data_IF_242922041785
#
_entry.id   IF_242922041785
#
_cell.length_a   1.000
_cell.length_b   1.000
_cell.length_c   1.000
_cell.angle_alpha   90.00
_cell.angle_beta   90.00
_cell.angle_gamma   90.00
#
_symmetry.space_group_name_H-M   'P 1'
#
loop_
_entity.id
_entity.type
_entity.pdbx_description
1 polymer ?
#
# COMPACT_ATOMS: atom_id res chain seq x y z
N UNK A 1 -78.27 4.02 13.63
CA UNK A 1 -78.21 3.73 15.30
C UNK A 1 -77.16 3.08 15.37
N UNK A 2 -76.26 3.82 15.80
CA UNK A 2 -76.18 4.56 17.20
C UNK A 2 -75.22 3.58 18.35
N UNK A 3 -74.84 3.21 19.33
CA UNK A 3 -73.82 4.03 20.24
C UNK A 3 -72.45 3.11 20.17
N UNK A 4 -71.55 4.58 20.39
CA UNK A 4 -70.37 4.58 21.29
C UNK A 4 -70.58 3.94 22.43
N UNK A 5 -69.33 3.88 23.15
CA UNK A 5 -68.35 4.12 24.44
C UNK A 5 -67.03 3.43 24.51
N UNK A 6 -65.99 3.85 24.56
CA UNK A 6 -65.20 4.86 25.30
C UNK A 6 -64.77 3.79 26.47
N UNK A 7 -63.15 3.62 27.07
CA UNK A 7 -61.77 4.15 26.87
C UNK A 7 -61.10 3.71 27.63
N UNK A 8 -60.27 3.29 27.82
CA UNK A 8 -58.84 3.07 28.47
C UNK A 8 -57.40 2.61 27.85
N UNK A 9 -56.61 3.52 27.86
CA UNK A 9 -54.95 2.89 27.43
C UNK A 9 -54.32 2.58 28.78
N UNK A 10 -53.48 1.24 28.29
CA UNK A 10 -52.08 1.07 29.28
C UNK A 10 -50.94 1.59 28.21
N UNK A 11 -50.20 2.57 28.52
CA UNK A 11 -49.25 2.45 27.02
C UNK A 11 -47.72 2.02 28.02
N UNK A 12 -47.03 0.54 27.41
CA UNK A 12 -45.56 0.19 27.84
C UNK A 12 -45.07 0.73 26.15
N UNK A 13 -43.69 1.38 26.37
CA UNK A 13 -42.63 1.90 25.54
C UNK A 13 -42.20 1.32 24.63
N UNK A 14 -42.50 0.54 23.42
CA UNK A 14 -41.76 0.23 22.29
C UNK A 14 -41.18 1.55 21.70
N UNK A 15 -40.03 1.16 21.75
CA UNK A 15 -39.20 2.46 21.63
C UNK A 15 -39.54 2.60 20.43
N UNK A 16 -40.02 4.00 19.50
CA UNK A 16 -40.06 4.06 18.34
C UNK A 16 -38.77 4.31 17.71
N UNK A 17 -38.42 3.68 16.80
CA UNK A 17 -37.41 3.56 15.90
C UNK A 17 -37.89 5.32 14.77
N UNK A 18 -37.69 6.37 15.48
CA UNK A 18 -38.44 7.16 14.55
C UNK A 18 -37.90 6.73 12.90
N UNK A 19 -38.98 6.67 12.00
CA UNK A 19 -38.49 6.75 10.46
C UNK A 19 -38.07 8.57 10.68
N UNK A 20 -36.77 8.79 10.82
CA UNK A 20 -36.66 9.77 10.11
C UNK A 20 -36.90 9.89 8.65
N UNK A 21 -37.67 10.89 7.94
CA UNK A 21 -37.81 11.09 6.58
C UNK A 21 -35.90 11.83 5.79
N UNK A 22 -35.76 10.93 5.08
CA UNK A 22 -35.38 11.36 4.00
C UNK A 22 -34.23 12.17 4.22
N UNK A 23 -32.68 12.37 5.21
CA UNK A 23 -31.84 13.00 5.28
C UNK A 23 -30.35 11.70 4.27
N UNK A 24 -29.89 12.40 3.42
CA UNK A 24 -28.82 11.79 3.45
C UNK A 24 -28.14 11.81 4.40
N UNK A 25 -26.91 10.91 4.96
CA UNK A 25 -25.97 11.50 5.71
C UNK A 25 -25.23 12.24 5.96
N UNK A 26 -24.77 13.57 5.71
CA UNK A 26 -23.96 14.55 6.24
C UNK A 26 -22.72 14.60 5.80
N UNK A 27 -22.73 13.76 6.59
CA UNK A 27 -21.03 13.36 7.07
C UNK A 27 -19.87 11.83 7.32
N UNK A 28 -18.92 12.00 6.83
CA UNK A 28 -18.75 10.30 7.34
C UNK A 28 -19.27 10.13 8.44
N UNK A 29 -18.89 10.56 9.67
CA UNK A 29 -19.56 9.97 10.95
C UNK A 29 -20.70 9.30 11.06
N UNK A 30 -21.48 9.99 10.23
CA UNK A 30 -23.01 9.52 10.33
C UNK A 30 -23.21 8.29 9.41
N UNK A 31 -22.41 8.07 8.65
CA UNK A 31 -22.35 6.74 7.90
C UNK A 31 -21.24 5.65 8.36
N UNK A 32 -20.37 6.17 8.93
CA UNK A 32 -19.10 4.60 9.27
C UNK A 32 -19.04 4.84 11.13
N UNK A 33 -19.88 5.48 11.93
CA UNK A 33 -19.83 5.77 13.40
C UNK A 33 -21.31 4.75 13.43
N UNK A 34 -21.09 3.68 13.32
CA UNK A 34 -22.32 2.67 13.46
C UNK A 34 -22.90 2.45 14.96
N UNK A 35 -21.89 2.39 15.74
CA UNK A 35 -22.37 2.09 17.22
C UNK A 35 -22.41 3.36 18.26
N UNK A 36 -21.82 4.31 17.72
CA UNK A 36 -22.06 5.95 17.85
C UNK A 36 -20.96 5.78 19.71
N UNK A 37 -19.84 5.54 19.34
CA UNK A 37 -18.82 5.93 20.03
C UNK A 37 -17.94 6.74 19.88
N UNK A 38 -18.30 7.37 18.87
CA UNK A 38 -17.17 8.77 18.31
C UNK A 38 -16.03 8.28 17.70
N UNK A 39 -16.00 6.83 16.89
CA UNK A 39 -14.86 6.21 16.41
C UNK A 39 -15.30 5.24 14.99
N UNK A 40 -14.50 5.87 13.91
CA UNK A 40 -14.77 4.87 12.94
C UNK A 40 -13.50 3.76 13.22
N UNK A 41 -13.98 2.22 13.79
CA UNK A 41 -12.65 1.70 14.27
C UNK A 41 -12.75 0.36 13.81
N UNK A 42 -12.16 -0.41 14.38
CA UNK A 42 -12.21 -2.04 13.98
C UNK A 42 -13.39 -2.55 13.98
N UNK A 43 -14.17 -2.35 15.00
CA UNK A 43 -16.05 -2.80 15.08
C UNK A 43 -16.39 -1.92 14.14
N UNK A 44 -16.37 -1.02 13.28
CA UNK A 44 -16.96 -0.43 11.73
C UNK A 44 -16.42 -1.07 10.90
N UNK A 45 -15.34 -1.39 11.10
CA UNK A 45 -14.74 -2.35 9.76
C UNK A 45 -15.45 -3.69 9.58
N UNK A 46 -15.52 -4.72 10.90
CA UNK A 46 -15.95 -5.56 10.94
C UNK A 46 -17.73 -5.75 10.48
N UNK A 47 -18.30 -4.95 10.86
CA UNK A 47 -19.32 -4.38 10.19
C UNK A 47 -19.93 -4.27 8.77
N UNK A 48 -18.54 -3.28 8.32
CA UNK A 48 -18.35 -2.85 6.70
C UNK A 48 -18.26 -4.68 6.24
N UNK A 49 -17.44 -5.08 6.74
CA UNK A 49 -17.05 -6.47 6.04
C UNK A 49 -17.93 -7.66 6.02
N UNK A 50 -18.44 -7.52 7.48
CA UNK A 50 -20.04 -8.22 7.06
C UNK A 50 -20.54 -8.59 6.72
N UNK A 51 -21.19 -7.48 5.67
CA UNK A 51 -22.36 -6.98 4.76
C UNK A 51 -22.01 -6.51 3.36
N UNK A 52 -20.53 -6.78 3.43
CA UNK A 52 -19.76 -6.49 1.94
C UNK A 52 -20.72 -7.76 0.91
N UNK A 53 -21.01 -7.37 -0.61
CA UNK A 53 -21.91 -7.99 -1.24
C UNK A 53 -23.43 -8.16 -0.76
N UNK A 54 -23.85 -7.29 0.02
CA UNK A 54 -25.18 -7.52 0.69
C UNK A 54 -26.26 -6.52 -0.02
N UNK A 55 -27.08 -7.21 -1.07
CA UNK A 55 -28.36 -6.32 -1.28
C UNK A 55 -28.78 -5.11 0.21
N UNK A 56 -29.23 -3.80 -0.30
CA UNK A 56 -29.45 -3.21 0.72
C UNK A 56 -28.74 -3.27 2.14
N UNK A 57 -27.52 -3.21 1.80
CA UNK A 57 -26.75 -3.27 3.25
C UNK A 57 -26.69 -1.83 3.47
N UNK A 58 -26.20 -1.83 4.93
CA UNK A 58 -26.37 -0.52 5.96
C UNK A 58 -25.56 0.51 5.24
N UNK A 59 -24.26 0.24 4.63
CA UNK A 59 -22.95 1.10 4.11
C UNK A 59 -23.12 1.19 2.71
N UNK A 60 -24.12 1.63 2.17
CA UNK A 60 -24.38 2.09 0.78
C UNK A 60 -24.27 3.47 0.04
N UNK A 61 -23.30 4.08 0.36
CA UNK A 61 -22.57 5.36 0.34
C UNK A 61 -23.04 5.96 -1.01
N UNK A 62 -22.81 5.35 -2.18
CA UNK A 62 -22.84 5.72 -3.58
C UNK A 62 -24.10 5.37 -3.81
N UNK A 63 -25.26 4.81 -2.99
CA UNK A 63 -26.99 4.51 -3.52
C UNK A 63 -27.01 3.65 -4.55
N UNK A 64 -25.89 2.47 -4.76
CA UNK A 64 -26.07 1.44 -5.61
C UNK A 64 -27.03 0.47 -5.28
N UNK A 65 -27.18 0.51 -4.33
CA UNK A 65 -28.19 -0.78 -3.58
C UNK A 65 -27.31 -2.10 -3.19
N UNK A 66 -26.35 -2.21 -2.97
CA UNK A 66 -25.34 -3.06 -2.78
C UNK A 66 -24.28 -2.56 -2.30
N UNK A 67 -23.99 -2.77 -0.91
CA UNK A 67 -22.61 -2.73 0.08
C UNK A 67 -21.66 -3.37 -0.69
N UNK A 68 -20.63 -2.71 -1.68
CA UNK A 68 -19.82 -3.22 -2.44
C UNK A 68 -18.28 -2.39 -2.44
N UNK A 69 -17.85 -2.83 -3.49
CA UNK A 69 -16.08 -2.07 -3.49
C UNK A 69 -16.48 -0.53 -3.50
N UNK A 70 -17.17 0.37 -4.35
CA UNK A 70 -17.17 2.07 -3.51
C UNK A 70 -17.40 1.85 -2.82
N UNK A 71 -18.57 1.26 -1.63
CA UNK A 71 -19.20 1.89 -0.34
C UNK A 71 -17.37 1.51 0.73
N UNK A 72 -16.82 0.24 0.69
CA UNK A 72 -15.27 0.23 0.94
C UNK A 72 -14.38 1.53 1.07
N UNK A 73 -14.24 1.62 -0.24
CA UNK A 73 -13.35 2.70 -0.77
C UNK A 73 -13.79 3.80 0.26
N UNK A 74 -14.41 3.74 -0.07
CA UNK A 74 -15.13 5.40 0.99
C UNK A 74 -15.11 5.34 2.22
N UNK A 75 -15.41 4.19 3.30
CA UNK A 75 -14.72 3.94 4.32
C UNK A 75 -13.64 4.00 4.89
N UNK A 76 -12.39 3.00 4.12
CA UNK A 76 -10.89 3.17 3.88
C UNK A 76 -10.74 4.69 4.57
N UNK A 77 -10.58 5.36 3.62
CA UNK A 77 -9.72 7.21 4.00
C UNK A 77 -10.70 7.22 5.32
N UNK A 78 -11.70 6.86 5.92
CA UNK A 78 -11.58 7.41 7.16
C UNK A 78 -11.59 6.16 8.52
N UNK A 79 -10.88 5.29 8.38
CA UNK A 79 -10.51 4.08 9.28
C UNK A 79 -9.92 5.07 10.15
N UNK A 80 -9.65 4.81 11.16
CA UNK A 80 -9.00 4.95 12.04
C UNK A 80 -9.02 6.71 13.10
N UNK A 81 -10.38 7.05 12.37
CA UNK A 81 -10.35 8.43 12.70
C UNK A 81 -11.60 8.68 13.83
N UNK A 82 -11.35 9.69 14.94
CA UNK A 82 -12.49 10.01 15.48
C UNK A 82 -13.22 11.08 14.83
N UNK A 83 -14.94 10.85 15.35
CA UNK A 83 -16.04 11.82 14.90
C UNK A 83 -15.94 13.23 15.00
N UNK A 84 -14.73 13.83 15.74
CA UNK A 84 -14.72 14.89 16.28
C UNK A 84 -14.31 16.02 15.29
N UNK A 85 -15.31 16.73 14.78
CA UNK A 85 -15.29 17.47 12.94
C UNK A 85 -14.58 17.01 11.93
N UNK A 86 -15.12 15.74 11.74
CA UNK A 86 -14.48 15.04 10.20
C UNK A 86 -15.80 15.44 9.18
N UNK A 87 -14.79 16.11 8.16
CA UNK A 87 -15.54 16.24 7.13
C UNK A 87 -15.20 15.53 5.93
N UNK A 88 -15.54 15.30 4.81
CA UNK A 88 -15.17 14.70 3.65
C UNK A 88 -14.08 15.51 3.06
N UNK A 89 -13.37 14.43 2.76
CA UNK A 89 -11.68 14.28 2.33
C UNK A 89 -11.60 14.70 1.09
N UNK A 90 -11.21 16.06 0.38
CA UNK A 90 -11.34 16.73 -0.81
C UNK A 90 -10.56 15.47 -1.71
N UNK A 91 -10.61 15.63 -3.18
CA UNK A 91 -10.23 14.83 -4.20
C UNK A 91 -9.06 15.51 -4.74
N UNK A 92 -7.77 14.98 -4.65
CA UNK A 92 -6.72 15.50 -5.32
C UNK A 92 -6.25 14.84 -6.50
N UNK A 93 -4.87 15.40 -7.14
CA UNK A 93 -4.32 14.89 -8.11
C UNK A 93 -2.95 15.02 -8.47
N UNK A 94 -2.39 13.98 -9.16
CA UNK A 94 -0.91 14.61 -9.06
C UNK A 94 0.10 13.65 -7.64
N UNK A 95 -0.60 13.37 -6.85
CA UNK A 95 -0.10 12.78 -5.68
C UNK A 95 0.44 11.46 -6.39
N UNK A 96 -0.15 10.82 -7.26
CA UNK A 96 0.25 9.62 -7.79
C UNK A 96 0.75 9.16 -9.39
N UNK A 97 2.07 9.17 -9.23
CA UNK A 97 3.18 9.87 -10.18
C UNK A 97 2.68 8.51 -11.26
N UNK A 98 3.36 7.11 -10.94
CA UNK A 98 3.58 5.96 -11.97
C UNK A 98 3.72 4.76 -11.02
N UNK A 99 3.64 3.93 -11.60
CA UNK A 99 4.13 2.32 -11.17
C UNK A 99 5.51 2.23 -11.54
N UNK A 100 6.32 1.56 -10.35
CA UNK A 100 7.65 1.21 -10.85
C UNK A 100 7.40 -0.82 -10.42
N UNK A 101 7.94 -0.96 -11.69
CA UNK A 101 8.47 -2.57 -11.10
C UNK A 101 9.83 -2.40 -11.46
N UNK A 102 9.83 -3.44 -10.75
CA UNK A 102 12.00 -3.56 -10.05
C UNK A 102 11.64 -5.18 -9.99
N UNK A 103 12.88 -5.52 -10.80
CA UNK A 103 13.72 -7.34 -10.96
C UNK A 103 13.90 -7.18 -9.53
N UNK A 104 13.13 -7.81 -8.83
CA UNK A 104 13.98 -8.50 -7.43
C UNK A 104 15.26 -9.21 -7.10
N UNK A 105 14.69 -10.36 -7.89
CA UNK A 105 15.49 -11.27 -7.82
C UNK A 105 15.56 -12.59 -9.55
N UNK A 106 16.53 -13.27 -9.80
CA UNK A 106 16.53 -14.26 -11.21
C UNK A 106 16.87 -15.36 -10.23
N UNK A 107 16.11 -16.80 -10.27
CA UNK A 107 16.16 -17.88 -9.90
C UNK A 107 16.72 -18.69 -10.83
N UNK A 108 18.39 -18.77 -10.58
CA UNK A 108 18.89 -19.71 -11.59
C UNK A 108 19.21 -20.81 -10.97
N UNK A 109 18.46 -21.44 -9.92
CA UNK A 109 18.50 -22.62 -9.49
C UNK A 109 17.31 -22.94 -9.01
N UNK A 110 16.91 -24.64 -9.14
CA UNK A 110 15.25 -24.74 -8.58
C UNK A 110 15.51 -24.66 -7.01
N UNK A 111 14.63 -24.21 -6.78
CA UNK A 111 14.35 -23.90 -4.74
C UNK A 111 12.90 -24.56 -4.04
N UNK A 112 13.32 -25.79 -3.45
CA UNK A 112 12.59 -26.20 -2.34
C UNK A 112 11.07 -25.30 -1.32
N UNK A 113 9.98 -25.29 -2.17
CA UNK A 113 8.69 -24.59 -1.45
C UNK A 113 7.73 -25.65 -0.76
N UNK A 114 6.91 -25.22 0.35
CA UNK A 114 6.05 -25.62 1.29
C UNK A 114 4.48 -26.04 -0.33
N UNK A 115 4.20 -24.98 -1.35
CA UNK A 115 3.53 -25.29 -2.40
C UNK A 115 4.21 -25.98 -3.50
N UNK A 116 5.49 -26.13 -3.93
CA UNK A 116 5.88 -26.56 -4.83
C UNK A 116 7.39 -26.08 -5.05
N UNK A 117 7.90 -26.49 -6.00
CA UNK A 117 9.41 -26.47 -6.35
C UNK A 117 9.06 -25.02 -7.33
N UNK A 118 9.94 -23.60 -6.97
CA UNK A 118 10.28 -22.51 -7.54
C UNK A 118 11.18 -22.69 -9.16
N UNK A 119 10.72 -23.07 -9.98
CA UNK A 119 11.70 -23.55 -10.63
C UNK A 119 13.05 -22.40 -11.17
N UNK A 120 13.98 -22.62 -11.77
CA UNK A 120 15.65 -22.28 -12.09
C UNK A 120 14.18 -21.64 -13.62
N UNK A 121 15.02 -20.56 -13.62
CA UNK A 121 14.46 -19.18 -14.99
C UNK A 121 13.16 -18.62 -14.43
N UNK A 122 12.64 -18.08 -13.51
CA UNK A 122 12.08 -17.92 -12.42
C UNK A 122 12.49 -16.47 -12.12
N UNK A 123 11.33 -15.41 -11.92
CA UNK A 123 11.96 -14.18 -11.63
C UNK A 123 11.20 -13.20 -10.67
N UNK A 124 10.92 -12.84 -9.96
CA UNK A 124 10.77 -11.88 -8.53
C UNK A 124 10.72 -10.80 -8.70
N UNK A 125 9.35 -10.21 -9.17
CA UNK A 125 8.89 -8.67 -9.10
C UNK A 125 8.26 -7.89 -7.92
N UNK A 126 8.82 -7.12 -7.79
CA UNK A 126 8.67 -6.00 -6.86
C UNK A 126 7.71 -4.78 -7.29
N UNK A 127 6.60 -4.48 -7.18
CA UNK A 127 6.01 -3.57 -7.82
C UNK A 127 5.24 -2.27 -6.95
N UNK A 128 5.69 -1.37 -6.96
CA UNK A 128 5.74 0.52 -6.38
C UNK A 128 4.73 0.98 -6.52
N UNK A 129 4.01 1.98 -6.03
CA UNK A 129 3.25 3.42 -6.22
C UNK A 129 4.46 4.45 -5.97
N UNK A 130 4.63 4.75 -7.17
CA UNK A 130 5.31 6.47 -6.78
C UNK A 130 4.38 7.83 -6.32
N UNK A 131 4.76 8.22 -5.19
CA UNK A 131 3.84 9.06 -4.91
C UNK A 131 5.40 10.15 -5.01
N UNK A 132 4.15 11.46 -4.86
CA UNK A 132 4.84 12.65 -4.85
C UNK A 132 5.48 13.26 -3.71
N UNK A 133 4.72 12.93 -2.41
CA UNK A 133 4.99 13.52 -0.70
C UNK A 133 5.48 11.92 -0.25
N UNK A 134 6.64 12.07 0.43
CA UNK A 134 6.74 10.96 1.17
C UNK A 134 5.91 10.80 2.49
N UNK A 135 4.85 11.61 2.66
CA UNK A 135 3.98 11.10 3.68
C UNK A 135 2.49 10.89 2.90
N UNK A 136 2.20 10.94 1.74
CA UNK A 136 1.62 9.92 1.42
C UNK A 136 1.40 8.53 1.07
N UNK A 137 0.07 7.38 1.73
CA UNK A 137 0.35 6.33 1.82
C UNK A 137 -0.78 5.90 0.53
N UNK A 138 -0.96 4.51 0.73
CA UNK A 138 -1.62 3.95 -0.03
C UNK A 138 -3.22 3.35 0.97
N UNK A 139 -4.46 3.17 0.54
CA UNK A 139 -5.28 2.88 1.39
C UNK A 139 -5.51 1.76 1.07
N UNK A 140 -5.72 1.83 -0.59
CA UNK A 140 -5.90 -0.17 -1.06
C UNK A 140 -5.76 0.17 -2.54
N UNK A 141 -5.49 -1.30 -2.96
CA UNK A 141 -5.12 -1.59 -3.88
C UNK A 141 -6.46 -2.57 -4.19
N UNK A 142 -7.07 -1.75 -5.67
CA UNK A 142 -8.64 -2.15 -5.82
C UNK A 142 -9.10 -2.53 -7.32
N UNK A 143 -9.89 -3.57 -7.84
CA UNK A 143 -10.71 -3.26 -8.65
C UNK A 143 -12.20 -3.95 -8.58
N UNK A 144 -12.56 -3.62 -9.99
CA UNK A 144 -14.06 -4.29 -10.26
C UNK A 144 -14.78 -4.48 -11.19
N UNK A 145 -15.62 -4.31 -11.99
CA UNK A 145 -15.90 -4.50 -13.33
C UNK A 145 -15.87 -3.46 -14.04
N UNK A 146 -15.80 -1.99 -13.75
CA UNK A 146 -15.72 -1.19 -14.37
C UNK A 146 -14.54 -0.50 -14.68
N UNK A 147 -13.47 -1.24 -13.65
CA UNK A 147 -12.45 -0.87 -13.35
C UNK A 147 -11.38 -2.30 -13.03
N UNK A 148 -11.11 -2.96 -13.99
CA UNK A 148 -10.39 -4.33 -13.78
C UNK A 148 -9.04 -4.62 -12.95
N UNK A 149 -8.90 -5.21 -12.16
CA UNK A 149 -7.40 -5.23 -11.76
C UNK A 149 -6.85 -6.45 -12.35
N UNK A 150 -6.28 -6.31 -13.42
CA UNK A 150 -5.26 -7.62 -13.51
C UNK A 150 -3.61 -7.77 -13.70
N UNK A 151 -3.07 -9.01 -13.04
CA UNK A 151 -2.23 -9.07 -13.08
C UNK A 151 -1.85 -10.27 -13.87
N UNK A 152 -1.13 -11.07 -15.06
CA UNK A 152 -0.75 -11.85 -16.36
C UNK A 152 0.27 -11.97 -16.53
N UNK A 153 0.48 -13.53 -16.68
CA UNK A 153 2.16 -13.53 -17.18
C UNK A 153 2.07 -15.24 -18.15
N UNK A 154 3.22 -15.40 -18.42
CA UNK A 154 3.25 -16.28 -19.56
C UNK A 154 2.30 -17.76 -18.75
N UNK A 155 2.86 -18.29 -17.64
CA UNK A 155 2.93 -19.63 -17.14
C UNK A 155 1.96 -19.42 -15.60
N UNK A 156 2.85 -19.08 -14.56
CA UNK A 156 2.18 -18.92 -13.19
C UNK A 156 3.06 -18.22 -12.05
N UNK A 157 1.76 -17.83 -11.40
CA UNK A 157 2.83 -16.68 -10.06
C UNK A 157 2.78 -17.75 -9.07
N UNK A 158 3.92 -18.04 -8.55
CA UNK A 158 4.59 -18.98 -7.77
C UNK A 158 4.16 -18.39 -6.63
N UNK A 159 3.45 -19.32 -5.52
CA UNK A 159 2.97 -19.49 -4.10
C UNK A 159 1.51 -17.95 -3.88
N UNK A 160 1.27 -17.91 -4.69
CA UNK A 160 0.07 -17.22 -4.68
C UNK A 160 -2.02 -17.91 -4.35
N UNK A 161 -2.27 -17.34 -3.33
CA UNK A 161 -3.41 -17.90 -3.13
C UNK A 161 -3.43 -18.24 -1.49
N UNK A 162 -4.79 -19.29 -1.39
CA UNK A 162 -5.27 -19.55 0.08
C UNK A 162 -4.85 -21.34 0.36
N UNK A 163 -4.20 -21.92 -0.12
CA UNK A 163 -3.41 -23.33 0.54
C UNK A 163 -2.45 -23.35 1.11
N UNK A 164 -1.93 -24.65 1.26
CA UNK A 164 -0.84 -24.60 2.02
C UNK A 164 0.56 -24.22 1.38
N UNK A 165 1.16 -23.25 1.91
CA UNK A 165 2.55 -22.50 1.33
C UNK A 165 2.39 -21.37 0.37
N UNK A 166 1.23 -20.87 0.49
CA UNK A 166 0.68 -20.02 -0.17
C UNK A 166 0.57 -18.98 0.39
N UNK A 167 0.21 -17.25 -0.62
CA UNK A 167 -0.27 -16.28 0.46
C UNK A 167 -1.12 -15.41 -0.94
N UNK A 168 -1.89 -14.87 -0.21
CA UNK A 168 -2.58 -13.97 -0.55
C UNK A 168 -2.01 -11.95 -0.58
N UNK A 169 -1.80 -11.78 0.63
CA UNK A 169 -0.94 -10.57 1.58
C UNK A 169 -0.24 -10.76 2.11
N UNK A 170 0.59 -10.00 2.29
CA UNK A 170 1.63 -9.51 2.96
C UNK A 170 1.78 -10.06 4.81
N UNK A 171 0.72 -10.35 5.27
CA UNK A 171 0.27 -10.43 6.65
C UNK A 171 0.00 -11.72 6.90
N UNK A 172 0.24 -12.71 5.77
CA UNK A 172 -0.42 -14.37 5.40
C UNK A 172 1.37 -14.88 4.94
N UNK A 173 2.35 -14.13 5.23
CA UNK A 173 3.65 -14.57 4.40
C UNK A 173 4.46 -14.97 5.99
N UNK A 174 5.18 -16.13 6.17
CA UNK A 174 5.92 -16.17 7.09
C UNK A 174 7.18 -15.93 6.97
N UNK A 175 7.95 -14.90 7.13
CA UNK A 175 9.60 -14.73 6.69
C UNK A 175 10.40 -15.99 8.08
N UNK A 176 9.86 -16.29 8.95
CA UNK A 176 10.79 -17.44 9.79
C UNK A 176 11.00 -18.78 8.96
N UNK A 177 10.27 -18.98 7.74
CA UNK A 177 10.04 -20.42 6.90
C UNK A 177 11.15 -20.15 6.03
N UNK A 178 11.93 -18.81 5.77
CA UNK A 178 12.74 -18.89 5.02
C UNK A 178 13.90 -19.64 4.61
N UNK A 179 14.62 -19.97 5.57
CA UNK A 179 15.85 -20.66 6.23
C UNK A 179 15.63 -22.01 6.27
N UNK A 180 14.23 -22.73 6.19
CA UNK A 180 14.09 -24.16 6.19
C UNK A 180 13.29 -24.28 4.85
N UNK A 181 12.73 -23.24 4.15
CA UNK A 181 12.10 -23.26 2.76
C UNK A 181 12.39 -21.92 1.70
N UNK A 182 13.58 -22.12 0.99
CA UNK A 182 14.04 -21.10 0.43
C UNK A 182 13.45 -20.16 -0.07
N UNK A 183 12.56 -21.12 -1.12
CA UNK A 183 11.44 -20.66 -1.79
C UNK A 183 10.24 -19.76 -1.11
N UNK A 184 9.93 -20.06 0.08
CA UNK A 184 9.40 -19.00 0.75
C UNK A 184 9.37 -17.69 0.35
N UNK A 185 10.63 -17.03 0.51
CA UNK A 185 10.88 -16.00 0.51
C UNK A 185 10.54 -14.82 -0.97
N UNK A 186 10.27 -16.00 -1.92
CA UNK A 186 9.81 -15.75 -3.40
C UNK A 186 8.70 -15.98 -3.63
N UNK A 187 6.97 -16.31 -2.61
CA UNK A 187 6.14 -16.27 -2.55
C UNK A 187 5.19 -14.99 -3.48
N UNK A 188 4.75 -14.93 -4.20
CA UNK A 188 3.24 -13.62 -4.32
C UNK A 188 2.99 -13.49 -3.32
N UNK A 189 2.35 -11.88 -3.15
CA UNK A 189 1.80 -11.64 -2.03
C UNK A 189 1.32 -9.75 -2.40
N UNK A 190 0.65 -9.59 -2.46
CA UNK A 190 -0.28 -8.20 -2.31
C UNK A 190 0.19 -7.38 -0.89
N UNK A 191 0.87 -6.23 -0.64
CA UNK A 191 1.17 -5.82 0.53
C UNK A 191 0.20 -4.11 0.67
N UNK A 192 -0.19 -3.15 -0.49
CA UNK A 192 -0.71 -2.19 -0.33
C UNK A 192 0.00 -1.54 0.66
N UNK A 193 1.30 -1.20 0.42
CA UNK A 193 1.91 0.29 1.43
C UNK A 193 3.18 -0.50 2.41
N UNK A 194 2.95 -1.96 2.90
CA UNK A 194 3.49 -2.42 3.56
C UNK A 194 5.04 -3.45 3.61
N UNK A 195 5.97 -3.61 3.89
CA UNK A 195 7.32 -3.93 3.65
C UNK A 195 6.39 -5.56 4.47
N UNK A 196 7.41 -6.87 3.53
CA UNK A 196 7.31 -8.14 3.83
C UNK A 196 8.12 -8.44 5.33
N UNK A 197 9.09 -7.88 5.67
CA UNK A 197 9.93 -7.93 6.74
C UNK A 197 9.34 -8.12 8.08
N UNK A 198 10.04 -9.20 9.02
CA UNK A 198 9.96 -10.20 10.22
C UNK A 198 9.07 -9.35 11.20
N UNK A 199 9.46 -7.80 11.63
CA UNK A 199 9.42 -6.93 11.88
C UNK A 199 7.99 -5.91 11.54
N UNK A 200 7.49 -5.76 10.52
CA UNK A 200 6.34 -5.28 10.55
C UNK A 200 5.15 -5.84 11.31
N UNK A 201 4.35 -4.75 12.06
CA UNK A 201 3.02 -4.89 12.61
C UNK A 201 2.37 -4.35 12.22
N UNK A 202 2.42 -4.29 10.46
CA UNK A 202 0.95 -4.04 9.76
C UNK A 202 0.34 -5.47 9.44
N UNK A 203 -0.77 -4.96 9.12
CA UNK A 203 -2.42 -6.14 9.18
C UNK A 203 -2.65 -5.68 8.19
N UNK A 204 -2.33 -6.28 7.01
CA UNK A 204 -3.16 -6.15 5.45
C UNK A 204 -4.21 -7.21 5.47
N UNK A 205 -4.95 -6.82 4.98
CA UNK A 205 -6.87 -7.62 4.92
C UNK A 205 -6.69 -7.08 3.24
N UNK A 206 -7.84 -8.50 2.84
CA UNK A 206 -8.39 -8.36 1.23
C UNK A 206 -9.96 -8.42 1.72
N UNK A 207 -10.80 -8.06 0.83
CA UNK A 207 -12.19 -8.96 0.62
C UNK A 207 -11.91 -8.79 -1.20
N UNK A 208 -12.98 -9.49 -1.35
CA UNK A 208 -13.03 -9.88 -2.19
C UNK A 208 -14.41 -9.93 -2.69
N UNK A 209 -15.21 -9.98 -4.28
CA UNK A 209 -16.75 -10.43 -4.39
C UNK A 209 -16.62 -11.96 -4.75
N UNK A 210 -16.77 -11.97 -6.21
CA UNK A 210 -16.51 -13.25 -6.58
C UNK A 210 -15.51 -13.64 -6.80
N UNK A 211 -14.56 -13.41 -6.57
CA UNK A 211 -12.98 -13.57 -6.85
C UNK A 211 -12.75 -14.92 -5.60
N UNK A 212 -12.88 -16.09 -6.15
CA UNK A 212 -12.37 -17.26 -5.05
C UNK A 212 -10.98 -18.14 -6.21
N UNK A 213 -10.11 -16.69 -4.74
CA UNK A 213 -8.25 -17.00 -5.74
C UNK A 213 -7.99 -18.92 -4.90
N UNK A 214 -9.28 -19.64 -4.87
CA UNK A 214 -8.99 -20.91 -4.48
C UNK A 214 -8.89 -21.80 -5.26
N UNK A 215 -10.25 -21.99 -6.41
CA UNK A 215 -10.57 -22.75 -7.58
C UNK A 215 -10.31 -22.31 -8.89
N UNK A 216 -10.06 -20.57 -8.86
CA UNK A 216 -10.22 -20.41 -10.68
C UNK A 216 -9.28 -19.38 -11.06
N UNK A 217 -8.27 -19.35 -10.27
CA UNK A 217 -6.63 -18.39 -11.43
C UNK A 217 -6.44 -19.60 -12.48
N UNK A 218 -6.73 -19.24 -13.24
CA UNK A 218 -5.71 -19.70 -14.42
C UNK A 218 -4.15 -19.31 -13.90
N UNK A 219 -3.31 -20.60 -13.90
CA UNK A 219 -2.30 -20.57 -12.87
C UNK A 219 -1.51 -19.23 -13.04
N UNK A 220 -1.47 -18.63 -14.19
CA UNK A 220 -0.75 -16.92 -14.56
C UNK A 220 -1.78 -16.05 -15.22
N UNK A 221 -2.65 -15.87 -14.07
CA UNK A 221 -3.36 -14.56 -13.70
C UNK A 221 -4.36 -14.24 -12.80
N UNK A 222 -3.88 -13.09 -12.00
CA UNK A 222 -4.28 -12.53 -11.02
C UNK A 222 -5.68 -11.93 -11.34
N UNK A 223 -7.07 -11.73 -11.42
CA UNK A 223 -8.00 -11.05 -12.02
C UNK A 223 -9.01 -10.69 -11.24
N UNK A 224 -9.51 -9.46 -10.77
CA UNK A 224 -10.94 -8.96 -9.97
C UNK A 224 -11.61 -7.62 -11.07
N UNK A 225 -12.40 -8.24 -11.53
CA UNK A 225 -13.38 -7.81 -12.53
C UNK A 225 -14.90 -7.90 -12.48
N UNK A 226 -15.22 -8.92 -11.06
CA UNK A 226 -16.44 -8.55 -11.09
C UNK A 226 -17.37 -7.74 -9.95
N UNK A 227 -18.89 -7.74 -10.67
CA UNK A 227 -19.48 -6.05 -9.65
C UNK A 227 -19.71 -6.12 -8.52
N UNK A 228 -18.96 -6.98 -7.65
CA UNK A 228 -18.80 -6.12 -6.63
C UNK A 228 -17.46 -6.15 -6.30
N UNK A 229 -16.42 -6.58 -6.95
CA UNK A 229 -15.26 -6.08 -6.64
C UNK A 229 -14.43 -6.36 -5.55
N UNK A 230 -13.28 -5.61 -5.06
CA UNK A 230 -12.54 -5.83 -4.12
C UNK A 230 -11.52 -5.25 -3.68
N UNK A 231 -10.62 -5.08 -2.81
CA UNK A 231 -9.61 -4.55 -2.61
C UNK A 231 -8.58 -5.53 -1.52
N UNK A 232 -7.54 -5.08 -1.35
CA UNK A 232 -6.34 -5.41 -0.82
C UNK A 232 -5.94 -4.41 -0.21
N UNK A 233 -6.02 -4.09 1.37
CA UNK A 233 -6.24 -2.83 2.48
C UNK A 233 -5.36 -3.02 3.46
N UNK A 234 -4.42 -1.88 3.70
CA UNK A 234 -4.10 -1.71 5.26
C UNK A 234 -4.89 -1.56 6.21
N UNK A 235 -4.87 -2.30 7.97
CA UNK A 235 -5.99 -2.06 8.47
C UNK A 235 -5.30 -1.07 9.95
N UNK A 236 -4.55 -0.09 9.23
CA UNK A 236 -3.67 1.17 9.45
C UNK A 236 -3.08 2.09 8.51
N UNK A 237 -3.99 3.14 9.05
CA UNK A 237 -3.16 4.50 8.36
C UNK A 237 -2.03 4.95 8.24
N UNK A 238 -0.91 4.12 9.13
CA UNK A 238 0.65 3.88 9.24
C UNK A 238 1.61 4.03 8.15
N UNK A 239 2.17 5.06 7.94
CA UNK A 239 3.12 4.92 7.02
C UNK A 239 4.56 5.02 7.75
N UNK A 240 4.30 3.35 7.96
CA UNK A 240 5.26 2.35 8.96
C UNK A 240 6.55 2.82 8.12
N UNK A 241 6.91 3.40 7.40
CA UNK A 241 8.08 3.71 6.49
C UNK A 241 8.05 4.64 5.22
N UNK A 242 9.45 6.01 5.97
CA UNK A 242 9.72 6.49 4.83
C UNK A 242 10.10 6.36 3.66
N UNK A 243 8.99 5.82 3.14
CA UNK A 243 9.23 5.35 1.61
C UNK A 243 9.92 5.89 0.19
N UNK A 244 10.32 7.32 0.50
CA UNK A 244 10.75 8.12 0.05
C UNK A 244 9.92 8.30 -1.39
N UNK A 245 8.66 8.23 -1.38
CA UNK A 245 7.99 8.24 -2.56
C UNK A 245 7.73 6.60 -3.03
N UNK A 246 8.41 6.12 -2.95
CA UNK A 246 8.15 4.39 -3.45
C UNK A 246 7.67 3.39 -2.59
N UNK A 247 5.95 3.29 -2.61
CA UNK A 247 5.30 2.32 -1.56
C UNK A 247 5.09 1.24 -2.24
N UNK A 248 5.16 0.30 -1.34
CA UNK A 248 5.27 -1.57 -2.12
C UNK A 248 3.89 -1.62 -2.45
N UNK A 249 3.38 -2.34 -3.26
CA UNK A 249 2.09 -2.51 -3.82
C UNK A 249 2.08 -4.21 -3.61
N UNK A 250 3.07 -4.84 -4.07
CA UNK A 250 3.30 -6.38 -3.60
C UNK A 250 4.91 -7.26 -4.25
N UNK A 251 4.98 -8.02 -4.33
CA UNK A 251 5.49 -8.95 -4.72
C UNK A 251 5.14 -10.03 -5.45
N UNK A 252 5.79 -9.84 -6.40
CA UNK A 252 5.33 -11.12 -7.87
C UNK A 252 6.01 -12.24 -7.94
N UNK A 253 6.37 -13.41 -8.21
CA UNK A 253 7.15 -14.85 -8.76
C UNK A 253 6.41 -14.99 -10.01
N UNK A 254 7.05 -14.80 -11.08
CA UNK A 254 6.60 -15.76 -12.61
C UNK A 254 7.27 -16.60 -12.35
N UNK A 255 6.88 -17.87 -12.98
CA UNK A 255 7.57 -18.95 -13.05
C UNK A 255 8.23 -18.91 -14.48
N UNK A 256 7.43 -18.02 -15.73
CA UNK A 256 7.71 -18.32 -17.09
C UNK A 256 8.25 -16.27 -16.89
N UNK A 257 9.15 -15.53 -17.37
CA UNK A 257 8.97 -14.56 -17.16
C UNK A 257 9.44 -13.52 -18.60
N UNK A 258 8.74 -14.65 -19.67
CA UNK A 258 8.69 -14.40 -21.05
C UNK A 258 7.99 -13.19 -21.31
N UNK A 259 6.58 -12.82 -20.27
CA UNK A 259 6.36 -11.78 -20.32
C UNK A 259 5.10 -11.81 -19.22
N UNK A 260 5.21 -10.42 -18.48
CA UNK A 260 4.60 -10.58 -17.30
C UNK A 260 4.06 -8.71 -17.09
N UNK A 261 2.62 -8.57 -17.36
CA UNK A 261 1.79 -7.17 -17.81
C UNK A 261 0.76 -7.26 -16.80
N UNK A 262 0.17 -5.79 -16.77
CA UNK A 262 -1.07 -5.90 -15.86
C UNK A 262 -1.99 -4.82 -15.94
N UNK A 263 -2.85 -4.42 -15.12
CA UNK A 263 -3.44 -3.10 -14.86
C UNK A 263 -3.87 -2.99 -13.18
N UNK A 264 -3.85 -1.89 -12.82
CA UNK A 264 -3.97 -2.02 -11.17
C UNK A 264 -4.46 -0.23 -10.79
N UNK A 265 -5.13 -0.27 -9.72
CA UNK A 265 -6.11 0.59 -9.47
C UNK A 265 -5.81 0.87 -7.99
N UNK A 266 -5.46 2.38 -7.56
CA UNK A 266 -5.08 2.92 -6.15
C UNK A 266 -5.49 3.52 -5.97
N UNK A 267 -6.30 3.29 -4.30
CA UNK A 267 -6.28 4.84 -3.87
C UNK A 267 -5.40 5.02 -2.77
N UNK A 268 -5.07 6.09 -2.22
CA UNK A 268 -4.26 7.11 -1.75
C UNK A 268 -5.11 8.08 -1.24
N UNK A 269 -3.94 8.09 0.04
CA UNK A 269 -4.66 9.21 0.82
C UNK A 269 -3.37 10.21 0.84
N UNK A 270 -3.84 11.73 0.41
CA UNK A 270 -2.37 12.68 0.04
C UNK A 270 -2.55 13.39 1.28
N UNK A 271 -1.14 14.12 1.05
CA UNK A 271 -1.10 15.42 2.28
C UNK A 271 -0.88 16.75 1.41
N UNK A 272 -1.55 17.50 1.63
CA UNK A 272 -1.46 18.58 0.84
C UNK A 272 -0.50 19.91 1.44
N UNK A 273 -0.24 20.85 0.54
CA UNK A 273 0.54 21.64 0.67
C UNK A 273 0.50 22.73 2.09
N UNK A 274 -0.19 23.04 2.74
CA UNK A 274 -1.30 23.31 3.91
C UNK A 274 -1.20 22.49 4.79
N UNK A 275 -0.71 21.27 4.97
CA UNK A 275 -0.38 20.18 5.64
C UNK A 275 -2.40 19.13 5.82
N UNK A 276 -3.08 19.52 5.28
CA UNK A 276 -4.54 18.78 5.19
C UNK A 276 -4.53 17.52 4.60
N UNK A 277 -5.49 16.82 4.42
CA UNK A 277 -5.18 15.36 4.17
C UNK A 277 -6.51 15.79 2.81
N UNK A 278 -6.48 14.87 2.06
CA UNK A 278 -6.87 14.55 0.99
C UNK A 278 -6.89 12.89 0.25
N UNK A 279 -7.65 12.70 -1.42
CA UNK A 279 -7.89 11.23 -1.61
C UNK A 279 -7.54 11.61 -2.90
N UNK A 280 -6.43 10.93 -3.63
CA UNK A 280 -6.55 10.56 -4.99
C UNK A 280 -6.85 9.18 -5.45
N UNK A 281 -7.51 9.14 -6.29
CA UNK A 281 -7.75 7.83 -6.72
C UNK A 281 -6.58 7.94 -8.35
N UNK A 282 -6.23 6.47 -8.75
CA UNK A 282 -5.76 6.27 -9.94
C UNK A 282 -6.11 4.83 -10.36
N UNK A 283 -6.46 4.62 -11.45
CA UNK A 283 -7.58 4.01 -11.98
C UNK A 283 -6.38 3.56 -13.65
N UNK A 284 -6.44 2.42 -13.78
CA UNK A 284 -6.05 2.06 -15.12
C UNK A 284 -4.11 1.80 -15.30
N UNK A 285 -3.94 1.79 -14.19
CA UNK A 285 -2.35 2.15 -14.24
C UNK A 285 -1.86 0.61 -14.81
N UNK A 286 -1.36 0.94 -15.57
CA UNK A 286 -0.72 -0.08 -16.78
C UNK A 286 0.93 -0.58 -16.16
N UNK A 287 1.26 -1.83 -16.29
CA UNK A 287 2.53 -1.92 -16.32
C UNK A 287 2.94 -3.21 -17.08
N UNK A 288 4.67 -2.74 -17.57
CA UNK A 288 5.04 -4.34 -17.92
C UNK A 288 6.35 -4.69 -17.21
N UNK A 289 6.63 -6.17 -17.42
CA UNK A 289 8.44 -6.28 -17.08
C UNK A 289 9.12 -6.17 -18.16
N UNK A 290 8.69 -5.79 -19.23
CA UNK A 290 9.72 -4.81 -20.23
C UNK A 290 10.00 -3.63 -20.13
N UNK A 291 9.63 -3.03 -19.35
CA UNK A 291 9.78 -1.64 -19.04
C UNK A 291 10.58 -1.50 -17.41
N UNK A 292 11.68 -1.53 -16.91
CA UNK A 292 12.00 -2.48 -15.24
C UNK A 292 12.16 -0.41 -15.10
N UNK A 293 12.15 -0.43 -13.67
CA UNK A 293 12.75 0.68 -13.04
C UNK A 293 13.94 -0.05 -11.75
N UNK A 294 14.97 0.62 -12.10
CA UNK A 294 16.12 0.63 -11.61
C UNK A 294 16.56 1.67 -11.00
N UNK A 295 16.13 1.93 -9.69
CA UNK A 295 16.47 3.15 -8.45
C UNK A 295 17.81 3.01 -7.99
N UNK A 296 17.92 4.61 -8.32
CA UNK A 296 19.19 4.71 -7.68
C UNK A 296 19.46 6.23 -8.32
N UNK A 297 20.55 6.70 -7.44
CA UNK A 297 20.96 8.14 -7.47
C UNK A 297 21.17 8.69 -9.19
N UNK A 298 20.88 9.42 -9.89
CA UNK A 298 20.60 10.19 -11.38
C UNK A 298 21.85 10.92 -11.56
N UNK A 299 22.20 11.91 -10.33
CA UNK A 299 23.05 12.73 -10.21
C UNK A 299 24.44 12.36 -10.36
N UNK A 300 25.31 12.76 -11.61
CA UNK A 300 27.29 12.79 -11.80
C UNK A 300 27.24 13.24 -10.57
N UNK A 301 27.09 13.98 -10.08
CA UNK A 301 28.08 14.62 -8.88
C UNK A 301 27.80 14.35 -7.62
N UNK A 302 26.76 13.43 -7.70
CA UNK A 302 26.72 12.71 -6.30
C UNK A 302 27.78 11.10 -6.00
N UNK A 303 28.17 11.08 -4.93
CA UNK A 303 28.98 9.87 -4.72
C UNK A 303 28.61 8.62 -4.91
N UNK A 304 27.26 8.52 -4.85
CA UNK A 304 26.59 7.01 -5.29
C UNK A 304 25.49 7.02 -6.49
N UNK A 305 26.74 7.91 -7.54
CA UNK A 305 25.40 8.00 -9.21
C UNK A 305 25.58 6.78 -9.50
N UNK A 306 24.34 6.20 -9.58
CA UNK A 306 24.24 4.56 -10.65
C UNK A 306 24.22 5.44 -12.52
N UNK A 307 24.80 5.13 -13.00
CA UNK A 307 24.79 5.75 -14.90
C UNK A 307 23.37 4.16 -15.01
N UNK A 308 22.52 3.66 -14.79
CA UNK A 308 21.61 2.44 -14.73
C UNK A 308 20.51 2.58 -14.41
N UNK A 309 20.51 3.70 -13.02
CA UNK A 309 19.49 4.10 -12.57
C UNK A 309 18.22 4.85 -13.53
N UNK A 310 17.42 4.36 -13.74
CA UNK A 310 16.18 5.04 -14.58
C UNK A 310 14.86 5.38 -13.83
N UNK A 311 15.31 5.79 -12.15
CA UNK A 311 14.64 6.47 -10.93
C UNK A 311 15.63 6.77 -10.27
N UNK A 312 14.94 8.29 -9.27
CA UNK A 312 15.33 8.62 -8.59
C UNK A 312 14.50 8.62 -7.52
N UNK A 313 14.79 8.46 -5.88
CA UNK A 313 14.12 8.66 -4.77
C UNK A 313 14.37 9.90 -4.41
N UNK A 314 13.60 10.55 -3.35
CA UNK A 314 13.90 11.82 -2.66
C UNK A 314 15.05 11.26 -1.59
N UNK A 315 16.06 11.98 -1.59
CA UNK A 315 17.34 11.59 -0.66
C UNK A 315 18.27 10.74 -1.03
N UNK A 316 17.57 9.75 -2.11
CA UNK A 316 18.71 8.67 -2.75
C UNK A 316 20.33 9.22 -3.36
N UNK A 317 20.39 10.50 -3.67
CA UNK A 317 22.03 11.18 -3.86
C UNK A 317 22.25 11.66 -2.68
N UNK A 318 23.46 11.06 -2.73
CA UNK A 318 24.74 11.17 -1.26
C UNK A 318 25.83 12.30 -1.94
N UNK A 319 25.96 13.17 -1.21
CA UNK A 319 26.78 14.38 -1.75
C UNK A 319 27.97 14.75 -0.22
N UNK A 320 29.42 14.63 -0.78
CA UNK A 320 30.59 15.01 -0.24
C UNK A 320 29.94 15.90 1.16
N UNK A 321 30.26 15.38 2.42
CA UNK A 321 29.68 16.21 3.44
C UNK A 321 27.94 16.49 3.78
N UNK A 322 27.57 16.23 2.91
CA UNK A 322 26.08 16.07 3.72
C UNK A 322 25.38 14.42 3.81
N UNK A 323 25.38 14.13 5.12
CA UNK A 323 25.43 12.85 5.65
C UNK A 323 24.18 12.55 5.74
N UNK A 324 23.22 13.37 6.52
CA UNK A 324 21.51 12.92 6.17
C UNK A 324 20.82 13.68 5.05
N UNK A 325 21.52 13.88 4.08
CA UNK A 325 21.23 14.15 2.68
C UNK A 325 19.68 15.01 3.14
N UNK A 326 19.69 15.98 3.95
CA UNK A 326 18.81 17.36 3.98
C UNK A 326 19.18 18.85 3.32
N UNK A 327 20.42 18.29 2.04
CA UNK A 327 21.10 19.82 1.51
C UNK A 327 21.18 20.94 2.52
N UNK A 328 21.57 20.63 3.23
CA UNK A 328 21.94 21.77 4.34
C UNK A 328 23.70 20.83 5.16
N UNK A 329 24.89 21.67 5.27
CA UNK A 329 25.69 21.72 6.12
C UNK A 329 25.48 21.45 7.70
N UNK A 330 25.51 20.59 8.26
CA UNK A 330 24.61 21.05 9.89
C UNK A 330 25.91 20.42 10.76
N UNK A 331 25.42 20.69 11.96
CA UNK A 331 26.29 19.46 13.26
C UNK A 331 25.65 18.24 12.80
N UNK A 332 24.83 17.96 13.07
CA UNK A 332 24.81 16.51 12.54
C UNK A 332 25.37 15.92 11.07
N UNK A 333 25.27 16.80 9.99
CA UNK A 333 26.62 16.06 9.32
C UNK A 333 28.13 15.60 9.53
N UNK A 334 28.52 16.87 10.86
CA UNK A 334 29.80 16.63 11.25
C UNK A 334 29.50 15.19 12.10
N UNK A 335 28.66 14.79 12.69
CA UNK A 335 28.46 13.71 13.51
C UNK A 335 28.56 12.76 12.63
N UNK A 336 27.85 12.62 11.39
CA UNK A 336 28.17 11.64 10.48
C UNK A 336 29.62 11.18 9.83
N UNK A 337 29.59 12.35 9.51
CA UNK A 337 31.57 12.65 8.97
C UNK A 337 32.75 11.85 10.33
N UNK A 338 32.05 12.12 11.62
CA UNK A 338 33.05 11.86 12.71
C UNK A 338 32.82 10.47 13.05
N UNK A 339 31.77 9.93 12.60
CA UNK A 339 31.67 8.42 12.54
C UNK A 339 32.56 7.60 11.81
N UNK A 340 33.19 8.37 10.62
CA UNK A 340 33.42 7.44 9.35
C UNK A 340 35.40 8.02 9.53
N UNK A 341 35.16 9.03 10.99
CA UNK A 341 36.93 9.08 10.87
C UNK A 341 37.47 7.61 10.28
N UNK A 342 38.55 7.69 9.58
CA UNK A 342 39.68 6.80 9.35
C UNK A 342 38.87 5.78 7.93
N UNK A 343 37.88 5.80 7.61
CA UNK A 343 37.25 4.92 6.86
C UNK A 343 37.90 5.51 5.26
N UNK A 344 38.40 3.80 4.08
CA UNK A 344 38.97 4.30 3.36
C UNK A 344 38.07 3.86 1.91
N UNK A 345 36.68 4.02 2.29
CA UNK A 345 35.83 3.74 1.31
C UNK A 345 34.27 4.45 1.60
N UNK A 346 34.57 5.76 2.25
CA UNK A 346 33.84 6.60 2.30
C UNK A 346 33.52 7.61 1.61
N UNK A 347 33.55 7.64 0.63
CA UNK A 347 33.35 8.74 -0.30
C UNK A 347 32.86 10.16 -0.03
N UNK A 348 31.50 10.07 0.99
CA UNK A 348 30.65 11.20 1.42
C UNK A 348 31.50 12.05 2.82
N UNK A 349 32.30 11.34 3.06
CA UNK A 349 33.38 11.92 4.11
C UNK A 349 35.13 12.10 3.59
N UNK A 350 35.08 11.60 2.50
CA UNK A 350 36.05 12.20 2.01
C UNK A 350 36.11 13.32 0.84
N UNK A 351 35.80 13.94 1.43
CA UNK A 351 35.80 15.52 0.70
C UNK A 351 37.04 16.43 0.15
N UNK A 352 38.38 15.49 0.42
CA UNK A 352 39.00 16.06 -0.44
C UNK A 352 39.57 15.03 -1.75
N UNK A 353 38.81 14.13 -1.49
CA UNK A 353 39.12 12.98 -2.34
C UNK A 353 40.87 11.92 -2.10
N UNK A 354 41.50 12.23 -1.05
CA UNK A 354 43.00 11.73 -1.27
C UNK A 354 42.79 9.88 -0.82
N UNK A 355 41.49 9.11 -0.61
CA UNK A 355 40.81 7.93 -0.37
C UNK A 355 40.62 7.52 1.20
N UNK A 356 41.05 8.63 2.05
CA UNK A 356 40.61 8.36 3.22
C UNK A 356 40.15 9.50 4.17
N UNK A 357 38.88 9.06 4.93
CA UNK A 357 38.44 10.24 5.89
C UNK A 357 39.19 10.74 7.16
N UNK A 358 40.02 11.51 7.30
CA UNK A 358 40.36 12.75 7.83
C UNK A 358 40.68 13.69 8.45
N UNK A 359 41.85 14.96 9.11
CA UNK A 359 41.57 15.96 10.18
C UNK A 359 41.57 16.43 8.57
N UNK A 360 42.27 16.83 7.52
CA UNK A 360 42.00 17.28 6.57
C UNK A 360 40.17 17.63 5.79
N UNK A 361 39.69 16.27 5.88
CA UNK A 361 38.25 16.50 5.23
C UNK A 361 37.79 17.04 6.12
N UNK A 362 37.67 16.72 7.69
CA UNK A 362 37.29 17.65 9.25
C UNK A 362 37.44 18.74 8.59
N UNK A 363 38.73 19.45 8.28
CA UNK A 363 38.94 20.97 8.50
C UNK A 363 38.40 21.48 7.35
N UNK A 364 38.04 20.66 5.99
CA UNK A 364 37.24 21.55 4.65
C UNK A 364 35.60 21.36 5.08
N UNK A 365 35.55 20.53 6.03
CA UNK A 365 33.49 20.25 5.88
C UNK A 365 33.66 21.57 6.81
N UNK A 366 34.11 21.78 7.96
CA UNK A 366 33.83 22.74 8.88
C UNK A 366 33.89 24.43 8.09
N UNK A 367 34.45 24.06 6.99
CA UNK A 367 34.90 26.02 6.15
C UNK A 367 33.48 25.76 5.05
N UNK A 368 32.51 24.69 5.22
CA UNK A 368 31.30 25.17 4.72
C UNK A 368 29.86 25.35 5.71
N UNK A 369 30.16 24.89 6.96
CA UNK A 369 29.37 25.78 8.27
C UNK A 369 29.50 27.35 8.36
#
# INVERSE_FOLDING_TARGET
MQRLLALAWLILPIGTMGSVSGQTPNTPCEWFDHDGDGHIGANTLIYALGNYAVAGGPMDVDGSGVQDLPDLLSFLQYFGNGCDNLDWYDTTAGHIIDLAVVEYAVHTEDLFGFGGILPAGAVTYQIFALLEDPADCLLAVFGDEDRPLELETAEAFYGFGTGPGETLVVSSYQPALNAAIPANEFTTWFSAGFSGDANSTAYVSYVTGNAYWSDELSDGSILMEDSIGGAFFGTYNTSEVTNNGAVPIGQFTVTDPSWFNGTINLLAKTVMEDGTEGIEFAEGLAFSNADLTVFGCMDEEATNFDPAATWQLDGDCAYPGDFNGDGEFTVEDLLGMLADFGCTSCPQGDINGDGVVNVPDILMFLAFL
#
